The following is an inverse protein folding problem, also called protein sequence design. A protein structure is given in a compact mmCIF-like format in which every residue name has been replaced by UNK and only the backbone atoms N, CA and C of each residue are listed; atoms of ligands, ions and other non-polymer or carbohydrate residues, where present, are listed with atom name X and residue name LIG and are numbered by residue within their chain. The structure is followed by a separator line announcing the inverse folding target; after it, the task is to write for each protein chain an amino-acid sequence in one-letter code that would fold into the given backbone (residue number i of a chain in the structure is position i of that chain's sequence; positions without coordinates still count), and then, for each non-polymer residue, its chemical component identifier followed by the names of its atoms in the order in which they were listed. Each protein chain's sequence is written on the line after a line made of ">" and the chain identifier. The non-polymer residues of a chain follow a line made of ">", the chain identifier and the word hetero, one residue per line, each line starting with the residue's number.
data_IF_736849583500
#
_entry.id   IF_736849583500
#
_cell.length_a   1.000
_cell.length_b   1.000
_cell.length_c   1.000
_cell.angle_alpha   90.00
_cell.angle_beta   90.00
_cell.angle_gamma   90.00
#
_symmetry.space_group_name_H-M   'P 1'
#
loop_
_entity.id
_entity.type
_entity.pdbx_description
1 polymer ?
#
# COMPACT_ATOMS: atom_id res chain seq x y z
N UNK A 1 9.26 -5.72 15.68
CA UNK A 1 9.66 -6.28 14.57
C UNK A 1 8.71 -5.97 13.22
N UNK A 2 7.28 -6.28 13.39
CA UNK A 2 6.70 -5.74 12.16
C UNK A 2 6.12 -4.79 11.97
N UNK A 3 5.74 -4.03 13.49
CA UNK A 3 5.41 -2.56 13.64
C UNK A 3 6.19 -1.40 13.52
N UNK A 4 7.33 -2.00 13.47
CA UNK A 4 8.71 -1.13 13.63
C UNK A 4 8.96 -0.98 12.13
N UNK A 5 9.03 -2.31 11.10
CA UNK A 5 8.95 -1.88 9.50
C UNK A 5 8.13 -1.33 9.25
N UNK A 6 6.82 -1.68 9.74
CA UNK A 6 5.98 -0.46 9.04
C UNK A 6 5.73 0.94 9.27
N UNK A 7 6.51 1.25 10.74
CA UNK A 7 6.42 2.42 10.75
C UNK A 7 7.88 3.16 10.40
N UNK A 8 8.93 2.77 10.13
CA UNK A 8 9.66 2.79 8.71
C UNK A 8 9.49 3.54 7.51
N UNK A 9 8.64 2.12 7.21
CA UNK A 9 7.84 3.05 5.64
C UNK A 9 6.60 3.84 5.86
N UNK A 10 6.08 3.95 7.39
CA UNK A 10 5.19 5.49 7.33
C UNK A 10 5.95 6.20 7.24
N UNK A 11 7.52 6.20 7.96
CA UNK A 11 8.20 7.43 7.90
C UNK A 11 8.48 7.89 6.05
N UNK A 12 9.05 6.97 5.52
CA UNK A 12 9.29 7.02 4.48
C UNK A 12 8.44 7.98 3.41
N UNK A 13 7.22 7.19 3.62
CA UNK A 13 5.96 7.79 2.90
C UNK A 13 5.84 9.38 3.20
N UNK A 14 6.19 9.60 4.74
CA UNK A 14 5.90 10.87 4.82
C UNK A 14 6.68 11.94 4.55
N UNK A 15 7.87 11.49 4.36
CA UNK A 15 9.09 12.07 4.44
C UNK A 15 8.78 12.46 2.74
N UNK A 16 8.36 10.90 1.59
CA UNK A 16 8.44 11.45 0.18
C UNK A 16 7.05 12.27 -0.18
N UNK A 17 6.33 12.81 0.75
CA UNK A 17 4.55 13.39 0.69
C UNK A 17 5.40 14.83 0.72
N UNK A 18 5.99 15.13 2.25
CA UNK A 18 6.46 16.30 2.39
C UNK A 18 7.44 16.72 1.08
N UNK A 19 7.64 16.10 0.04
CA UNK A 19 8.50 16.92 -0.59
C UNK A 19 10.02 17.58 -0.33
N UNK A 20 10.33 18.01 0.30
CA UNK A 20 11.70 18.58 0.98
C UNK A 20 13.21 17.80 0.81
N UNK A 21 12.62 16.29 0.74
CA UNK A 21 13.55 15.59 0.80
C UNK A 21 13.27 14.34 -0.93
N UNK A 22 13.31 15.01 -1.50
CA UNK A 22 12.65 14.32 -3.15
C UNK A 22 14.33 14.30 -3.71
N UNK A 23 15.02 15.12 -3.33
CA UNK A 23 16.48 15.14 -4.02
C UNK A 23 17.00 13.55 -3.63
N UNK A 24 16.80 13.55 -2.60
CA UNK A 24 17.86 12.84 -1.78
C UNK A 24 16.65 11.22 -1.92
N UNK A 25 15.88 10.56 -2.19
CA UNK A 25 14.96 10.29 -2.22
C UNK A 25 15.23 9.31 -3.85
N UNK A 26 14.45 10.04 -4.72
CA UNK A 26 14.60 9.47 -6.12
C UNK A 26 15.55 9.15 -6.85
N UNK A 27 16.80 9.52 -6.64
CA UNK A 27 17.86 8.64 -7.03
C UNK A 27 17.80 7.05 -6.46
N UNK A 28 17.46 6.87 -5.21
CA UNK A 28 17.39 5.09 -4.75
C UNK A 28 16.32 4.76 -5.41
N UNK A 29 15.13 5.74 -4.86
CA UNK A 29 13.96 5.04 -5.94
C UNK A 29 14.03 4.58 -6.90
N UNK A 30 14.40 5.52 -8.16
CA UNK A 30 14.85 5.17 -9.83
C UNK A 30 15.80 3.83 -9.65
N UNK A 31 17.40 3.85 -8.83
CA UNK A 31 17.98 2.87 -8.84
C UNK A 31 17.04 1.16 -8.72
N UNK A 32 16.28 1.27 -7.63
CA UNK A 32 15.88 0.16 -7.19
C UNK A 32 14.27 -0.18 -8.00
N UNK A 33 14.12 0.88 -8.56
CA UNK A 33 12.95 0.65 -9.30
C UNK A 33 13.32 -0.05 -11.02
N UNK A 34 14.66 0.15 -11.20
CA UNK A 34 15.58 -0.20 -12.79
C UNK A 34 15.01 1.00 -13.73
N UNK A 35 14.57 2.26 -13.43
CA UNK A 35 14.47 3.04 -14.08
C UNK A 35 15.40 4.42 -14.01
N UNK A 36 14.95 4.90 -15.27
CA UNK A 36 15.93 6.26 -15.40
C UNK A 36 14.87 7.19 -14.64
N UNK A 37 16.26 8.27 -13.80
CA UNK A 37 15.73 9.42 -13.24
C UNK A 37 14.28 10.31 -13.10
N UNK A 38 14.70 10.73 -14.69
CA UNK A 38 13.30 11.52 -15.10
C UNK A 38 11.80 10.70 -15.25
N UNK A 39 12.12 9.24 -15.63
CA UNK A 39 10.84 8.24 -15.97
C UNK A 39 10.46 8.14 -14.50
N UNK A 40 11.59 7.49 -13.59
CA UNK A 40 10.99 7.44 -12.11
C UNK A 40 10.22 8.66 -11.78
N UNK A 41 10.90 9.64 -11.50
CA UNK A 41 10.16 11.08 -11.04
C UNK A 41 8.44 11.19 -11.61
N UNK A 42 8.05 10.96 -12.80
CA UNK A 42 7.03 11.37 -13.69
C UNK A 42 5.79 9.93 -13.37
N UNK A 43 6.59 8.73 -12.68
CA UNK A 43 5.73 7.47 -12.55
C UNK A 43 4.94 7.84 -11.16
N UNK A 44 6.26 8.18 -9.99
CA UNK A 44 6.09 8.29 -8.79
C UNK A 44 5.32 9.52 -8.38
N UNK A 45 5.06 10.32 -9.20
CA UNK A 45 4.66 11.47 -8.96
C UNK A 45 3.24 11.86 -9.03
N UNK A 46 2.61 10.36 -9.75
CA UNK A 46 1.13 10.11 -9.81
C UNK A 46 0.78 9.09 -8.51
N UNK A 47 1.66 8.85 -7.82
CA UNK A 47 1.20 8.09 -6.33
C UNK A 47 0.42 8.64 -5.37
N UNK A 48 -0.05 8.36 -4.83
CA UNK A 48 -0.48 8.80 -2.85
C UNK A 48 -0.53 7.85 -2.09
N UNK A 49 0.79 8.19 -1.34
CA UNK A 49 1.00 7.65 -0.14
C UNK A 49 0.03 8.08 1.40
N UNK A 50 -0.91 7.39 1.86
CA UNK A 50 -1.79 7.30 2.67
C UNK A 50 -1.06 7.48 4.21
N UNK A 51 -1.47 8.25 5.31
CA UNK A 51 -0.99 8.23 6.63
C UNK A 51 -1.89 6.95 6.92
N UNK A 52 -1.55 6.73 8.29
CA UNK A 52 -1.58 5.36 8.58
C UNK A 52 -2.71 5.22 9.15
N UNK A 53 -3.62 6.50 9.69
CA UNK A 53 -4.68 6.62 10.18
C UNK A 53 -5.75 6.50 8.65
N UNK A 54 -5.38 6.66 7.59
CA UNK A 54 -6.69 6.54 7.01
C UNK A 54 -6.16 5.52 6.00
N UNK A 55 -5.05 5.15 5.84
CA UNK A 55 -5.15 3.22 5.56
C UNK A 55 -5.92 2.42 6.08
N UNK A 56 -6.12 2.55 7.76
CA UNK A 56 -6.48 1.69 8.64
C UNK A 56 -8.17 2.13 8.42
N UNK A 57 -8.57 3.30 7.79
CA UNK A 57 -10.24 3.77 7.82
C UNK A 57 -10.95 2.28 6.52
N UNK A 58 -11.99 2.72 7.15
CA UNK A 58 -13.00 1.84 5.78
C UNK A 58 -12.93 1.67 4.49
N UNK A 59 -12.22 2.76 4.21
CA UNK A 59 -11.98 3.58 2.73
C UNK A 59 -11.15 2.84 2.11
N UNK A 60 -10.42 1.98 3.19
CA UNK A 60 -8.82 0.96 3.08
C UNK A 60 -8.76 -0.17 3.35
N UNK A 61 -7.70 -0.47 4.39
CA UNK A 61 -7.92 -1.61 5.13
C UNK A 61 -8.32 -2.16 6.06
N UNK A 62 -9.29 -1.20 6.63
CA UNK A 62 -10.90 -1.68 7.35
C UNK A 62 -11.71 -2.11 6.55
N UNK A 63 -11.77 -1.83 5.13
CA UNK A 63 -13.49 -2.33 5.05
C UNK A 63 -13.14 -2.53 3.53
N UNK A 64 -12.92 -1.52 2.26
CA UNK A 64 -13.15 -1.48 1.15
C UNK A 64 -12.10 -2.48 0.60
N UNK A 65 -10.91 -2.79 0.89
CA UNK A 65 -9.84 -3.59 -0.12
C UNK A 65 -10.69 -5.18 0.60
N UNK A 66 -10.82 -5.18 1.74
CA UNK A 66 -11.48 -6.67 1.52
C UNK A 66 -12.61 -7.01 0.48
N UNK A 67 -13.23 -5.91 0.31
CA UNK A 67 -15.00 -6.16 -0.64
C UNK A 67 -14.45 -5.97 -1.71
N UNK A 68 -13.33 -5.07 -2.01
CA UNK A 68 -12.65 -5.65 -3.57
C UNK A 68 -12.11 -6.49 -4.24
N UNK A 69 -11.11 -7.00 -2.85
CA UNK A 69 -10.94 -8.36 -3.21
C UNK A 69 -11.67 -10.06 -3.26
N UNK A 70 -12.93 -9.15 -2.78
CA UNK A 70 -13.98 -10.49 -2.64
C UNK A 70 -14.45 -10.16 -4.06
N UNK A 71 -14.73 -9.34 -4.89
CA UNK A 71 -15.49 -9.07 -6.13
C UNK A 71 -14.17 -9.40 -6.98
N UNK A 72 -13.02 -9.09 -7.06
CA UNK A 72 -11.87 -9.57 -8.28
C UNK A 72 -11.96 -11.18 -7.79
N UNK A 73 -11.82 -11.82 -7.09
CA UNK A 73 -11.69 -13.34 -6.69
C UNK A 73 -13.02 -13.79 -7.56
N UNK A 74 -14.31 -13.12 -7.61
CA UNK A 74 -15.68 -13.64 -8.11
C UNK A 74 -15.27 -13.36 -9.38
N UNK A 75 -14.79 -11.95 -10.15
CA UNK A 75 -14.38 -12.00 -11.23
C UNK A 75 -13.47 -13.40 -11.89
N UNK A 76 -12.55 -13.23 -11.58
CA UNK A 76 -11.63 -14.52 -11.99
C UNK A 76 -11.83 -15.88 -12.10
N UNK A 77 -12.60 -15.69 -10.87
CA UNK A 77 -14.00 -17.57 -11.18
C UNK A 77 -14.56 -17.64 -12.25
N UNK A 78 -15.61 -16.44 -12.15
CA UNK A 78 -16.63 -16.46 -13.50
C UNK A 78 -15.52 -17.18 -14.76
N UNK A 79 -14.91 -16.26 -15.03
CA UNK A 79 -13.67 -16.46 -16.13
C UNK A 79 -13.15 -17.63 -16.30
N UNK A 80 -12.96 -18.46 -15.20
CA UNK A 80 -12.81 -19.99 -15.09
C UNK A 80 -11.06 -19.69 -14.51
N UNK A 81 -10.48 -19.04 -14.15
CA UNK A 81 -9.09 -18.98 -13.79
C UNK A 81 -8.52 -18.76 -12.81
N UNK A 82 -9.78 -18.93 -11.99
CA UNK A 82 -9.95 -19.06 -10.32
C UNK A 82 -10.50 -20.46 -9.81
N UNK A 83 -10.28 -21.62 -9.77
CA UNK A 83 -11.08 -22.83 -9.45
C UNK A 83 -12.37 -22.80 -8.39
N UNK A 84 -11.84 -22.39 -7.16
CA UNK A 84 -12.52 -21.13 -5.67
C UNK A 84 -12.47 -20.37 -5.34
N UNK A 85 -13.57 -19.73 -4.69
CA UNK A 85 -12.84 -18.52 -4.22
C UNK A 85 -13.26 -18.88 -2.54
N UNK A 86 -12.59 -18.18 -1.81
CA UNK A 86 -13.15 -17.49 -0.12
C UNK A 86 -14.58 -17.14 0.43
N UNK A 87 -15.22 -17.45 1.33
CA UNK A 87 -16.56 -16.59 1.81
C UNK A 87 -16.12 -15.05 1.52
N UNK A 88 -14.96 -14.85 2.19
CA UNK A 88 -14.25 -13.51 1.99
C UNK A 88 -13.15 -13.55 2.20
N UNK A 89 -12.13 -12.92 1.06
CA UNK A 89 -10.61 -12.16 1.40
C UNK A 89 -10.35 -11.19 2.46
N UNK A 90 -11.22 -10.25 2.91
CA UNK A 90 -10.98 -9.16 3.82
C UNK A 90 -10.94 -9.87 5.14
N UNK A 91 -11.36 -10.47 5.50
CA UNK A 91 -11.00 -11.59 6.70
C UNK A 91 -9.99 -12.04 7.24
N UNK A 92 -8.88 -12.48 6.10
CA UNK A 92 -7.73 -12.48 5.96
C UNK A 92 -6.70 -11.31 6.48
N UNK A 93 -7.19 -10.11 6.30
CA UNK A 93 -6.64 -8.96 6.01
C UNK A 93 -6.27 -8.61 7.98
N UNK A 94 -5.54 -8.71 8.46
CA UNK A 94 -4.18 -8.52 9.49
C UNK A 94 -4.19 -7.16 9.78
N UNK A 95 -4.72 -5.68 10.38
CA UNK A 95 -4.33 -4.71 10.68
C UNK A 95 -3.96 -4.25 12.14
N UNK A 96 -3.50 -5.45 12.66
CA UNK A 96 -3.06 -5.30 13.97
C UNK A 96 -1.42 -4.63 14.11
N UNK A 97 -1.13 -4.77 13.42
CA UNK A 97 1.00 -4.85 13.28
C UNK A 97 0.80 -2.91 12.65
N UNK A 98 -0.35 -2.17 11.99
CA UNK A 98 -0.67 -1.08 11.24
C UNK A 98 -1.12 -0.26 12.60
N UNK A 99 -2.17 -0.80 13.13
CA UNK A 99 -2.97 -0.23 14.65
C UNK A 99 -1.97 -0.11 15.73
N UNK A 100 -0.71 -0.43 15.66
CA UNK A 100 0.38 -0.36 16.03
C UNK A 100 1.13 0.43 16.11
N UNK A 101 1.29 0.81 15.09
CA UNK A 101 2.16 2.33 14.38
C UNK A 101 1.07 3.77 14.47
N UNK A 102 -0.19 3.78 14.46
CA UNK A 102 -0.85 4.47 14.75
C UNK A 102 -0.68 5.51 15.91
N UNK A 103 -0.40 4.63 16.64
CA UNK A 103 -0.53 5.26 18.61
C UNK A 103 1.03 5.62 18.87
N UNK A 104 1.93 5.67 17.87
CA UNK A 104 3.22 6.15 18.41
C UNK A 104 3.58 7.41 17.59
#
# INVERSE_FOLDING_TARGET
>A
LLADFLAVTADANAMWNAGDKRDEMLPVIAQDAGMELAAAGETIDDFEFLPVEELLSDKWLGGRVGSYLDGAAAFFHDYGTVPSVLPSYGALIDTSALSDVSGR
#
